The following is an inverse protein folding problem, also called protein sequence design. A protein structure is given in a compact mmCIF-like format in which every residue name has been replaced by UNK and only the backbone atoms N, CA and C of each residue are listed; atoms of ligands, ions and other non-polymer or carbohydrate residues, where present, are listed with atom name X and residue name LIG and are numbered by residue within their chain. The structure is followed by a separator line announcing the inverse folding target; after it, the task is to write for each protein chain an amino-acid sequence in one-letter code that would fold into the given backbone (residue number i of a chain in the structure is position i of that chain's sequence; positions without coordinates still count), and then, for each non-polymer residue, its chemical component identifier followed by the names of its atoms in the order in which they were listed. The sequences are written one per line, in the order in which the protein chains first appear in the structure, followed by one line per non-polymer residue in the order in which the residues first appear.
data_IF_630418726345
#
_entry.id   IF_630418726345
#
_cell.length_a   1.000
_cell.length_b   1.000
_cell.length_c   1.000
_cell.angle_alpha   90.00
_cell.angle_beta   90.00
_cell.angle_gamma   90.00
#
_symmetry.space_group_name_H-M   'P 1'
#
loop_
_entity.id
_entity.type
_entity.pdbx_description
1 polymer ?
#
# COMPACT_ATOMS: atom_id res chain seq x y z
N UNK A 1 -8.85 -39.08 -19.84
CA UNK A 1 -7.52 -38.85 -20.35
C UNK A 1 -6.63 -39.02 -19.97
N UNK A 2 -6.36 -38.66 -18.04
CA UNK A 2 -5.07 -38.88 -17.57
C UNK A 2 -4.88 -40.38 -16.75
N UNK A 3 -5.87 -41.40 -17.19
CA UNK A 3 -5.95 -42.74 -16.42
C UNK A 3 -5.95 -43.31 -17.37
N UNK A 4 -5.95 -43.42 -18.91
CA UNK A 4 -6.39 -43.99 -19.91
C UNK A 4 -5.05 -44.87 -20.36
N UNK A 5 -4.01 -43.73 -20.09
CA UNK A 5 -2.60 -44.61 -20.50
C UNK A 5 -2.09 -45.38 -19.27
N UNK A 6 -2.24 -45.35 -17.93
CA UNK A 6 -1.98 -46.32 -16.41
C UNK A 6 -2.78 -47.60 -16.80
N UNK A 7 -4.39 -46.89 -17.12
CA UNK A 7 -5.04 -48.13 -17.57
C UNK A 7 -4.83 -49.24 -18.91
N UNK A 8 -4.28 -48.86 -19.69
CA UNK A 8 -4.26 -49.44 -20.72
C UNK A 8 -5.54 -49.48 -22.13
N UNK A 9 -6.35 -48.68 -21.70
CA UNK A 9 -7.49 -49.20 -22.27
C UNK A 9 -7.51 -46.99 -23.03
N UNK A 10 -8.44 -47.83 -24.15
CA UNK A 10 -8.80 -46.42 -24.89
C UNK A 10 -9.55 -45.16 -23.99
N UNK A 11 -9.82 -43.93 -24.03
CA UNK A 11 -10.06 -42.99 -22.60
C UNK A 11 -11.53 -42.95 -23.28
N UNK A 12 -12.28 -43.52 -24.10
CA UNK A 12 -14.03 -43.27 -24.29
C UNK A 12 -14.19 -44.70 -23.68
N UNK A 13 -13.27 -45.95 -23.94
CA UNK A 13 -13.92 -47.00 -23.26
C UNK A 13 -13.70 -47.21 -21.57
N UNK A 14 -12.77 -46.12 -21.33
CA UNK A 14 -12.40 -46.07 -20.01
C UNK A 14 -13.97 -44.98 -19.46
N UNK A 15 -14.00 -44.42 -20.51
CA UNK A 15 -15.24 -43.29 -19.19
C UNK A 15 -16.42 -43.94 -19.05
N UNK A 16 -16.84 -44.97 -20.14
CA UNK A 16 -17.80 -45.67 -20.00
C UNK A 16 -17.78 -46.44 -18.86
N UNK A 17 -16.49 -47.53 -18.74
CA UNK A 17 -16.59 -47.88 -17.59
C UNK A 17 -16.72 -47.50 -16.34
N UNK A 18 -16.34 -45.74 -16.25
CA UNK A 18 -16.94 -44.74 -15.20
C UNK A 18 -18.30 -44.99 -14.87
N UNK A 19 -19.01 -44.59 -16.02
CA UNK A 19 -20.35 -44.17 -16.29
C UNK A 19 -20.99 -45.52 -15.44
N UNK A 20 -20.78 -46.80 -16.08
CA UNK A 20 -21.34 -47.73 -15.85
C UNK A 20 -21.14 -48.57 -14.05
N UNK A 21 -20.30 -47.69 -13.53
CA UNK A 21 -20.04 -47.92 -12.23
C UNK A 21 -21.00 -46.85 -11.23
N UNK A 22 -20.94 -45.97 -11.93
CA UNK A 22 -21.91 -45.01 -11.23
C UNK A 22 -22.87 -44.81 -10.48
N UNK A 23 -23.06 -44.65 -9.24
CA UNK A 23 -24.28 -45.25 -8.59
C UNK A 23 -25.87 -43.79 -9.45
N UNK A 24 -27.02 -44.79 -9.20
CA UNK A 24 -28.22 -43.47 -10.12
C UNK A 24 -28.12 -42.57 -8.63
N UNK A 25 -28.03 -41.17 -9.44
CA UNK A 25 -28.50 -39.84 -8.44
C UNK A 25 -29.62 -39.04 -8.81
N UNK A 26 -30.18 -38.87 -7.81
CA UNK A 26 -32.07 -38.16 -8.26
C UNK A 26 -31.88 -37.20 -9.00
N UNK A 27 -30.91 -36.66 -8.81
CA UNK A 27 -30.17 -35.19 -8.99
C UNK A 27 -29.68 -35.14 -10.66
N UNK A 28 -29.69 -36.10 -11.53
CA UNK A 28 -29.12 -36.20 -12.54
C UNK A 28 -30.35 -36.32 -13.77
N UNK A 29 -29.91 -35.75 -15.10
CA UNK A 29 -31.04 -35.91 -15.98
C UNK A 29 -29.90 -37.24 -16.68
N UNK A 30 -29.26 -36.71 -16.72
CA UNK A 30 -27.98 -38.13 -17.62
C UNK A 30 -26.60 -37.57 -17.54
N UNK A 31 -25.85 -38.71 -17.83
CA UNK A 31 -24.76 -38.63 -17.66
C UNK A 31 -23.99 -39.10 -19.45
N UNK A 32 -23.24 -38.60 -20.09
CA UNK A 32 -23.08 -38.55 -20.95
C UNK A 32 -21.36 -38.67 -21.74
N UNK A 33 -20.99 -39.28 -22.50
CA UNK A 33 -19.57 -39.61 -22.97
C UNK A 33 -19.58 -38.45 -24.49
N UNK A 34 -19.05 -37.21 -23.86
CA UNK A 34 -18.35 -36.79 -25.26
C UNK A 34 -16.98 -36.16 -25.73
N UNK A 35 -16.45 -36.57 -26.77
CA UNK A 35 -15.42 -36.77 -27.59
C UNK A 35 -14.64 -37.98 -27.49
N UNK A 36 -13.06 -37.63 -27.15
CA UNK A 36 -12.46 -38.33 -26.88
C UNK A 36 -12.83 -39.35 -25.42
N UNK A 37 -13.29 -38.88 -24.68
CA UNK A 37 -13.90 -39.63 -23.23
C UNK A 37 -14.44 -38.55 -22.24
N UNK A 38 -14.35 -37.14 -22.55
CA UNK A 38 -15.05 -36.27 -21.35
C UNK A 38 -16.20 -37.24 -21.11
N UNK A 39 -16.69 -36.98 -19.54
CA UNK A 39 -17.84 -37.27 -19.15
C UNK A 39 -18.26 -36.09 -18.57
N UNK A 40 -19.78 -36.00 -19.63
CA UNK A 40 -20.71 -34.41 -18.79
C UNK A 40 -21.74 -35.18 -17.64
N UNK A 41 -22.24 -34.10 -16.80
CA UNK A 41 -23.14 -34.60 -16.15
C UNK A 41 -24.18 -33.09 -16.37
N UNK A 42 -25.50 -34.07 -16.49
CA UNK A 42 -26.71 -32.70 -16.86
C UNK A 42 -27.87 -33.06 -15.40
N UNK A 43 -27.64 -31.97 -14.66
CA UNK A 43 -28.35 -31.33 -13.66
C UNK A 43 -29.62 -31.10 -13.91
N UNK A 44 -30.36 -31.84 -12.89
CA UNK A 44 -32.08 -32.07 -13.28
C UNK A 44 -32.51 -29.89 -13.04
N UNK A 45 -33.43 -29.91 -13.14
CA UNK A 45 -33.83 -28.43 -13.42
C UNK A 45 -34.44 -28.04 -11.76
N UNK A 46 -34.89 -29.22 -11.11
CA UNK A 46 -35.39 -28.80 -9.63
C UNK A 46 -34.28 -28.46 -8.86
N UNK A 47 -33.17 -29.42 -8.97
CA UNK A 47 -31.80 -29.72 -8.11
C UNK A 47 -31.56 -27.96 -8.23
N UNK A 48 -31.49 -27.88 -9.74
CA UNK A 48 -30.76 -26.56 -10.02
C UNK A 48 -31.71 -25.19 -9.16
N UNK A 49 -32.43 -25.13 -9.14
CA UNK A 49 -33.55 -24.32 -8.69
C UNK A 49 -33.75 -24.59 -7.00
N UNK A 50 -33.25 -25.55 -6.01
CA UNK A 50 -33.20 -25.87 -4.89
C UNK A 50 -32.41 -24.68 -4.41
N UNK A 51 -30.88 -23.89 -5.24
CA UNK A 51 -30.26 -23.40 -4.33
C UNK A 51 -31.07 -22.01 -3.88
N UNK A 52 -32.45 -21.75 -5.04
CA UNK A 52 -33.53 -20.47 -4.56
C UNK A 52 -33.61 -20.55 -3.03
N UNK A 53 -34.49 -21.98 -2.30
CA UNK A 53 -34.44 -21.94 -1.15
C UNK A 53 -33.59 -22.03 -0.04
N UNK A 54 -32.42 -22.07 -0.38
CA UNK A 54 -31.16 -22.17 0.23
C UNK A 54 -30.75 -20.11 0.85
N UNK A 55 -30.93 -19.27 -0.56
CA UNK A 55 -30.81 -18.44 -0.64
C UNK A 55 -31.41 -17.26 0.31
N UNK A 56 -33.03 -17.82 0.00
CA UNK A 56 -33.98 -17.48 1.33
C UNK A 56 -33.99 -17.50 2.93
N UNK A 57 -33.82 -19.05 2.77
CA UNK A 57 -33.82 -19.36 3.93
C UNK A 57 -32.51 -18.58 4.58
N UNK A 58 -30.69 -18.50 4.36
CA UNK A 58 -29.96 -18.13 4.25
C UNK A 58 -29.66 -16.67 4.66
N UNK A 59 -30.66 -16.09 3.25
CA UNK A 59 -30.32 -14.77 3.23
C UNK A 59 -29.02 -13.86 2.94
N UNK A 60 -28.44 -12.91 4.56
CA UNK A 60 -27.42 -12.03 4.63
C UNK A 60 -26.37 -13.01 4.70
N UNK A 61 -26.43 -14.73 4.83
CA UNK A 61 -25.66 -15.62 5.44
C UNK A 61 -25.25 -16.51 4.14
N UNK A 62 -26.45 -16.19 3.26
CA UNK A 62 -26.19 -17.21 1.93
C UNK A 62 -24.40 -17.05 1.35
N UNK A 63 -23.51 -18.13 1.10
CA UNK A 63 -22.30 -17.77 0.63
C UNK A 63 -21.01 -17.33 1.62
N UNK A 64 -21.29 -17.58 3.06
CA UNK A 64 -20.20 -17.45 4.19
C UNK A 64 -19.96 -18.47 4.36
N UNK A 65 -18.88 -18.69 4.61
CA UNK A 65 -17.86 -20.06 5.24
C UNK A 65 -17.44 -19.68 6.37
N UNK A 66 -16.55 -20.52 6.68
CA UNK A 66 -15.61 -20.45 7.78
C UNK A 66 -14.33 -21.12 7.67
N UNK A 67 -14.45 -21.12 6.21
CA UNK A 67 -12.47 -21.94 6.20
C UNK A 67 -11.39 -20.94 6.69
N UNK A 68 -11.24 -19.62 7.41
CA UNK A 68 -10.82 -18.99 7.33
C UNK A 68 -10.49 -18.58 8.87
N UNK A 69 -11.48 -19.53 9.34
CA UNK A 69 -11.68 -19.95 11.12
C UNK A 69 -10.78 -19.88 11.98
N UNK A 70 -10.08 -18.62 12.66
CA UNK A 70 -8.92 -19.13 13.72
C UNK A 70 -7.62 -18.46 12.78
N UNK A 71 -8.08 -17.82 11.50
CA UNK A 71 -6.52 -17.33 10.45
C UNK A 71 -6.83 -15.77 10.36
N UNK A 72 -5.44 -15.03 10.92
CA UNK A 72 -5.46 -13.71 10.84
C UNK A 72 -5.01 -13.46 9.35
N UNK A 73 -5.32 -12.08 8.47
CA UNK A 73 -4.90 -12.01 7.69
C UNK A 73 -4.79 -10.30 7.27
N UNK A 74 -3.72 -9.91 7.25
CA UNK A 74 -3.23 -8.34 7.26
C UNK A 74 -3.55 -8.03 5.71
N UNK A 75 -4.58 -6.96 5.38
CA UNK A 75 -4.62 -6.36 3.98
C UNK A 75 -4.20 -4.92 3.95
N UNK A 76 -3.45 -4.50 3.02
CA UNK A 76 -2.86 -3.01 3.12
C UNK A 76 -3.23 -2.56 1.73
N UNK A 77 -3.56 -1.75 1.90
CA UNK A 77 -4.56 -1.01 0.36
C UNK A 77 -4.66 0.84 0.73
N UNK A 78 -4.55 1.47 -0.66
CA UNK A 78 -4.64 2.94 -0.80
C UNK A 78 -3.33 3.53 -0.29
N UNK A 79 -2.43 3.40 0.91
CA UNK A 79 -1.60 3.44 1.11
C UNK A 79 -0.91 5.33 1.05
N UNK A 80 -1.55 5.88 0.26
CA UNK A 80 -1.49 7.45 -0.64
C UNK A 80 -0.55 7.54 0.42
N UNK A 81 0.55 8.80 -0.12
CA UNK A 81 0.99 9.96 0.70
C UNK A 81 0.00 10.98 1.01
N UNK A 82 0.02 11.20 2.15
CA UNK A 82 -0.79 12.83 2.87
C UNK A 82 0.03 14.18 2.40
N UNK A 83 -0.02 14.32 1.00
CA UNK A 83 0.51 15.68 0.27
C UNK A 83 -0.39 16.29 -0.45
N UNK A 84 -1.98 15.10 -0.22
CA UNK A 84 -3.15 15.93 -1.30
C UNK A 84 -4.00 15.00 -1.14
N UNK A 85 -5.37 15.55 -1.41
CA UNK A 85 -6.43 14.62 -1.39
C UNK A 85 -6.82 13.51 -2.52
N UNK A 86 -7.44 12.30 -2.06
CA UNK A 86 -7.25 11.30 -2.90
C UNK A 86 -8.36 11.67 -4.26
N UNK A 87 -7.83 11.12 -5.66
CA UNK A 87 -8.42 11.37 -6.30
C UNK A 87 -8.75 9.71 -7.07
N UNK A 88 -9.53 9.83 -7.94
CA UNK A 88 -10.30 8.33 -8.99
C UNK A 88 -9.29 7.03 -9.19
N UNK A 89 -7.86 7.40 -9.16
CA UNK A 89 -6.90 6.22 -9.29
C UNK A 89 -6.56 5.43 -7.86
N UNK A 90 -6.76 6.47 -6.96
CA UNK A 90 -7.30 5.94 -5.61
C UNK A 90 -8.29 5.28 -5.34
N UNK A 91 -9.07 5.27 -5.50
CA UNK A 91 -10.67 4.76 -5.24
C UNK A 91 -10.36 3.55 -5.57
N UNK A 92 -10.12 3.18 -7.31
CA UNK A 92 -9.64 1.57 -7.60
C UNK A 92 -8.94 0.81 -6.58
N UNK A 93 -7.99 1.12 -6.19
CA UNK A 93 -7.26 0.57 -4.96
C UNK A 93 -7.97 0.57 -3.98
N UNK A 94 -9.04 1.11 -3.59
CA UNK A 94 -9.50 1.03 -2.50
C UNK A 94 -10.97 0.31 -3.04
N UNK A 95 -11.18 0.27 -4.08
CA UNK A 95 -12.48 -0.80 -4.16
C UNK A 95 -11.82 -2.09 -3.81
N UNK A 96 -10.63 -2.55 -4.81
CA UNK A 96 -10.31 -3.76 -4.93
C UNK A 96 -9.80 -4.47 -3.62
N UNK A 97 -8.80 -3.57 -2.70
CA UNK A 97 -8.72 -3.85 -1.41
C UNK A 97 -9.68 -4.23 -0.29
N UNK A 98 -10.72 -2.93 -0.73
CA UNK A 98 -11.85 -3.53 0.42
C UNK A 98 -12.81 -4.62 -0.16
N UNK A 99 -13.07 -4.64 -1.62
CA UNK A 99 -13.62 -6.52 -2.00
C UNK A 99 -12.57 -7.54 -1.30
N UNK A 100 -11.01 -7.20 -1.44
CA UNK A 100 -9.88 -8.28 -0.69
C UNK A 100 -10.49 -8.85 0.27
N UNK A 101 -10.33 -7.85 1.05
CA UNK A 101 -10.91 -8.15 2.90
C UNK A 101 -12.22 -8.50 3.26
N UNK A 102 -13.08 -7.36 2.41
CA UNK A 102 -14.42 -8.37 2.36
C UNK A 102 -14.70 -9.48 2.25
N UNK A 103 -14.10 -10.31 1.72
CA UNK A 103 -14.35 -11.43 0.96
C UNK A 103 -13.37 -12.36 2.05
N UNK A 104 -12.52 -12.26 2.44
CA UNK A 104 -11.87 -13.29 3.33
C UNK A 104 -12.61 -13.04 5.05
N UNK A 105 -13.05 -12.26 5.32
CA UNK A 105 -13.99 -12.00 6.66
C UNK A 105 -15.28 -12.47 6.41
N UNK A 106 -15.71 -12.41 5.31
CA UNK A 106 -17.01 -13.55 5.03
C UNK A 106 -16.75 -15.00 4.72
N UNK A 107 -15.21 -15.50 4.89
CA UNK A 107 -14.92 -16.91 4.57
C UNK A 107 -14.39 -17.03 5.61
N UNK A 108 -14.48 -16.34 7.34
CA UNK A 108 -14.33 -16.70 8.31
C UNK A 108 -12.50 -16.37 8.81
N UNK A 109 -11.99 -15.31 7.84
CA UNK A 109 -10.96 -14.42 8.63
C UNK A 109 -10.94 -13.67 9.36
N UNK A 110 -9.99 -13.72 10.60
CA UNK A 110 -9.90 -12.50 11.02
C UNK A 110 -8.86 -11.14 10.17
N UNK A 111 -9.51 -10.01 9.66
CA UNK A 111 -8.90 -9.34 8.93
C UNK A 111 -8.59 -8.32 9.51
N UNK A 112 -7.17 -7.85 9.31
CA UNK A 112 -6.40 -6.38 9.78
C UNK A 112 -6.45 -5.45 8.78
N UNK A 113 -7.36 -4.49 8.03
CA UNK A 113 -7.14 -3.51 7.07
C UNK A 113 -6.07 -2.47 7.87
N UNK A 114 -5.03 -1.90 7.10
CA UNK A 114 -4.07 -1.65 7.43
C UNK A 114 -3.48 -0.04 6.22
N UNK A 115 -3.76 0.95 6.80
CA UNK A 115 -3.10 2.30 6.22
C UNK A 115 -1.68 2.38 6.22
N UNK A 116 -0.74 2.47 4.97
CA UNK A 116 0.49 2.77 5.67
C UNK A 116 0.40 4.39 5.04
N UNK A 117 1.02 5.11 6.30
CA UNK A 117 1.13 6.86 6.37
C UNK A 117 2.82 7.00 6.16
N UNK A 118 2.92 7.61 4.58
CA UNK A 118 4.29 7.96 4.71
C UNK A 118 4.16 9.55 5.39
N UNK A 119 4.38 9.60 6.53
CA UNK A 119 4.40 10.99 7.53
C UNK A 119 5.46 11.24 7.83
N UNK A 120 6.57 11.14 6.38
CA UNK A 120 8.14 11.78 6.97
C UNK A 120 9.00 11.86 5.17
N UNK A 121 10.21 12.22 5.62
CA UNK A 121 10.34 12.92 4.74
C UNK A 121 10.40 13.92 3.92
N UNK A 122 10.92 14.62 2.46
CA UNK A 122 11.07 15.80 2.24
C UNK A 122 9.63 15.88 1.64
N UNK A 123 8.98 14.91 0.85
CA UNK A 123 7.99 15.60 0.72
C UNK A 123 6.59 15.87 1.57
N UNK A 124 7.00 15.67 2.55
CA UNK A 124 5.84 16.06 3.81
C UNK A 124 6.79 17.49 4.31
N UNK A 125 8.00 18.09 4.30
CA UNK A 125 8.84 19.07 4.71
C UNK A 125 8.40 20.29 3.00
N UNK A 126 8.56 19.57 2.45
CA UNK A 126 7.44 20.45 1.07
C UNK A 126 6.39 20.93 1.66
N UNK A 127 5.68 20.03 1.51
CA UNK A 127 3.83 20.37 2.43
C UNK A 127 4.25 20.89 3.14
N UNK A 128 5.34 21.25 4.64
CA UNK A 128 4.83 22.25 5.52
C UNK A 128 5.28 23.69 5.45
N UNK A 129 6.03 23.60 4.31
CA UNK A 129 6.82 24.95 3.61
C UNK A 129 6.06 25.23 2.58
N UNK A 130 4.74 24.59 2.09
CA UNK A 130 4.03 25.01 1.37
C UNK A 130 2.79 26.02 1.87
N UNK A 131 2.70 25.30 2.84
CA UNK A 131 1.26 25.68 4.40
C UNK A 131 1.74 27.13 4.11
N UNK A 132 2.92 27.00 5.00
CA UNK A 132 3.42 28.36 5.39
C UNK A 132 3.98 29.31 4.49
N UNK A 133 4.01 29.07 3.31
CA UNK A 133 4.15 30.22 2.15
C UNK A 133 2.89 30.82 1.94
N UNK A 134 2.03 29.69 1.73
CA UNK A 134 0.24 30.01 1.82
C UNK A 134 0.01 31.27 2.50
N UNK A 135 0.37 30.62 3.82
CA UNK A 135 -0.24 31.84 4.96
C UNK A 135 0.62 32.94 4.97
N UNK A 136 1.72 32.80 4.92
CA UNK A 136 2.42 34.52 4.47
C UNK A 136 1.58 35.05 3.64
N UNK A 137 1.25 34.74 1.98
CA UNK A 137 0.19 35.57 1.33
C UNK A 137 -1.39 35.52 2.10
N UNK A 138 -1.33 34.92 2.88
CA UNK A 138 -2.80 35.51 3.31
C UNK A 138 -2.24 36.84 4.78
N UNK A 139 -1.29 36.71 5.06
CA UNK A 139 -0.67 37.89 5.99
C UNK A 139 -0.23 39.21 5.28
N UNK A 140 -0.62 38.61 3.90
CA UNK A 140 -0.33 40.01 3.20
C UNK A 140 1.27 40.44 2.41
N UNK A 141 1.93 39.47 2.60
CA UNK A 141 3.17 38.77 2.15
C UNK A 141 3.68 38.48 0.56
N UNK A 142 3.75 38.93 -0.50
CA UNK A 142 4.38 39.24 -1.30
C UNK A 142 5.35 38.86 -2.03
N UNK A 143 5.62 37.59 -2.76
CA UNK A 143 6.77 36.58 -3.27
C UNK A 143 6.32 35.41 -4.26
N UNK A 144 7.14 35.61 -5.35
CA UNK A 144 6.82 34.14 -6.51
C UNK A 144 6.79 33.04 -5.61
N UNK A 145 5.67 32.60 -5.78
CA UNK A 145 5.71 31.06 -5.01
C UNK A 145 6.51 29.82 -5.98
N UNK A 146 7.00 29.12 -4.75
CA UNK A 146 8.53 28.03 -5.72
C UNK A 146 7.70 27.33 -6.44
N UNK A 147 8.13 26.65 -7.24
CA UNK A 147 7.73 25.65 -8.79
C UNK A 147 7.79 24.41 -8.26
N UNK A 148 8.48 23.89 -6.87
CA UNK A 148 8.63 22.81 -6.44
C UNK A 148 7.96 22.48 -5.09
N UNK A 149 7.06 23.87 -4.84
CA UNK A 149 5.98 23.84 -3.80
C UNK A 149 4.04 23.39 -4.24
N UNK A 150 3.80 22.67 -3.27
CA UNK A 150 2.60 22.06 -3.47
C UNK A 150 1.67 23.39 -3.72
N UNK A 151 0.79 23.36 -4.93
CA UNK A 151 -0.33 24.43 -5.59
C UNK A 151 -1.72 24.75 -5.91
N UNK A 152 -2.18 23.12 -4.61
CA UNK A 152 -3.31 22.32 -4.94
C UNK A 152 -4.47 23.84 -3.85
N UNK A 153 -5.49 23.35 -4.00
CA UNK A 153 -6.84 24.83 -3.53
C UNK A 153 -6.47 24.00 -1.52
N UNK A 154 -6.62 22.76 -1.63
CA UNK A 154 -5.93 22.54 -0.28
C UNK A 154 -4.99 23.01 0.67
N UNK A 155 -3.83 23.45 0.03
CA UNK A 155 -2.86 24.14 0.87
C UNK A 155 -2.87 25.61 1.14
N UNK A 156 -4.00 26.25 0.39
CA UNK A 156 -5.04 27.30 0.92
C UNK A 156 -5.87 27.30 2.05
N UNK A 157 -6.68 25.94 1.74
CA UNK A 157 -7.61 25.76 3.02
C UNK A 157 -6.81 25.13 3.86
N UNK A 158 -5.48 24.80 4.27
CA UNK A 158 -4.73 24.79 5.28
C UNK A 158 -4.34 25.60 5.93
N UNK A 159 -3.56 26.81 5.25
CA UNK A 159 -2.90 27.78 5.67
C UNK A 159 -4.01 28.93 6.14
N UNK A 160 -4.90 28.82 5.56
CA UNK A 160 -6.22 29.63 5.90
C UNK A 160 -6.91 28.96 7.45
N UNK A 161 -6.89 27.22 7.84
CA UNK A 161 -6.91 27.34 8.95
C UNK A 161 -5.84 28.07 10.29
N UNK A 162 -4.61 27.57 9.57
CA UNK A 162 -3.51 28.47 10.41
C UNK A 162 -3.69 29.70 10.82
N UNK A 163 -3.76 30.54 9.87
CA UNK A 163 -4.23 32.13 9.99
C UNK A 163 -5.22 31.97 10.99
N UNK A 164 -6.38 31.52 10.75
CA UNK A 164 -7.09 32.05 11.33
C UNK A 164 -7.15 31.22 13.36
N UNK A 165 -6.30 30.41 13.03
CA UNK A 165 -6.02 29.88 14.46
C UNK A 165 -5.18 30.45 15.21
N UNK A 166 -4.09 31.16 14.49
CA UNK A 166 -3.04 31.54 14.54
C UNK A 166 -2.70 33.62 14.16
N UNK A 167 -3.26 33.69 13.97
CA UNK A 167 -3.72 34.98 13.52
C UNK A 167 -2.24 35.58 12.65
N UNK A 168 -1.37 36.73 13.16
CA UNK A 168 0.23 36.98 12.37
C UNK A 168 1.45 36.06 13.40
N UNK A 169 0.94 35.17 14.00
CA UNK A 169 2.27 34.49 15.05
C UNK A 169 3.16 33.98 14.31
N UNK A 170 2.95 33.48 12.84
CA UNK A 170 3.92 32.97 12.32
C UNK A 170 4.88 33.95 11.30
N UNK A 171 3.90 35.04 10.96
CA UNK A 171 4.15 36.00 9.93
C UNK A 171 5.60 36.15 9.90
N UNK A 172 6.58 36.38 8.98
CA UNK A 172 7.81 36.90 8.78
C UNK A 172 8.00 37.64 7.67
N UNK A 173 9.25 38.42 7.59
CA UNK A 173 9.19 39.40 6.38
C UNK A 173 9.89 38.43 5.20
N UNK A 174 9.62 39.19 3.82
CA UNK A 174 9.76 38.31 2.61
C UNK A 174 11.56 38.15 3.02
N UNK A 175 12.11 39.35 3.30
CA UNK A 175 13.65 39.32 3.16
C UNK A 175 14.18 38.34 4.07
N UNK A 176 13.68 38.13 5.40
CA UNK A 176 14.39 36.92 6.22
C UNK A 176 13.64 36.00 5.65
N UNK A 177 13.00 35.33 5.03
CA UNK A 177 12.17 34.24 5.01
C UNK A 177 13.33 33.43 3.05
N UNK A 178 13.42 34.62 2.49
CA UNK A 178 14.26 34.08 1.54
C UNK A 178 15.89 34.60 1.85
N UNK A 179 16.50 34.94 3.17
CA UNK A 179 17.70 35.00 3.38
C UNK A 179 18.50 33.94 2.68
N UNK A 180 19.74 33.92 1.89
CA UNK A 180 20.28 33.17 1.39
C UNK A 180 19.51 31.87 0.64
N UNK A 181 18.38 31.71 0.33
CA UNK A 181 17.52 31.35 -0.55
C UNK A 181 18.12 31.04 -1.92
N UNK A 182 18.32 30.13 -2.59
CA UNK A 182 18.90 30.05 -4.03
C UNK A 182 17.45 30.65 -4.74
N UNK A 183 17.99 30.57 -6.15
CA UNK A 183 16.78 31.59 -7.05
C UNK A 183 16.28 30.23 -7.74
N UNK A 184 15.23 29.88 -8.29
CA UNK A 184 14.31 29.17 -8.53
C UNK A 184 14.61 28.66 -9.96
N UNK A 185 14.24 27.87 -10.58
CA UNK A 185 14.25 27.72 -12.07
C UNK A 185 13.71 28.30 -12.75
N UNK A 186 12.45 29.54 -12.79
CA UNK A 186 12.04 30.81 -13.78
C UNK A 186 13.05 31.56 -13.47
N UNK A 187 13.69 31.86 -12.31
CA UNK A 187 14.77 32.83 -12.08
C UNK A 187 16.17 32.23 -12.62
N UNK A 188 16.21 31.26 -13.48
CA UNK A 188 17.83 30.59 -13.89
C UNK A 188 18.30 29.67 -12.92
N UNK A 189 17.51 29.51 -11.46
CA UNK A 189 18.22 28.72 -10.35
C UNK A 189 17.88 27.33 -10.80
N UNK A 190 17.97 26.34 -9.52
CA UNK A 190 17.76 25.28 -9.04
C UNK A 190 16.57 24.65 -8.30
N UNK A 191 15.29 24.62 -9.04
CA UNK A 191 13.92 24.15 -8.11
C UNK A 191 14.33 23.34 -6.90
N UNK A 192 15.36 22.23 -6.68
CA UNK A 192 15.71 21.07 -5.83
C UNK A 192 15.98 22.00 -4.43
N UNK A 193 17.10 23.05 -5.02
CA UNK A 193 17.94 23.62 -3.98
C UNK A 193 17.38 24.82 -3.72
N UNK A 194 16.38 25.44 -4.69
CA UNK A 194 15.51 26.40 -3.71
C UNK A 194 14.65 26.34 -3.29
N UNK A 195 13.55 25.35 -3.00
CA UNK A 195 13.14 24.35 -1.94
C UNK A 195 13.62 23.87 -1.03
N UNK A 196 14.82 23.16 -1.24
CA UNK A 196 15.33 22.78 0.21
C UNK A 196 15.94 23.91 1.01
N UNK A 197 16.43 24.89 0.43
CA UNK A 197 16.90 26.08 1.40
C UNK A 197 15.69 26.71 1.87
N UNK A 198 13.96 27.01 1.38
CA UNK A 198 13.58 27.16 1.64
C UNK A 198 12.31 26.63 3.25
N UNK A 199 12.86 25.09 3.02
CA UNK A 199 12.72 24.01 4.04
C UNK A 199 13.30 24.93 5.08
N UNK A 200 14.76 24.46 4.67
CA UNK A 200 16.24 25.54 5.95
C UNK A 200 15.70 26.51 6.72
N UNK A 201 15.03 27.35 5.35
CA UNK A 201 14.59 28.91 6.11
C UNK A 201 13.31 28.67 6.77
N UNK A 202 12.11 28.06 6.65
CA UNK A 202 11.33 27.73 7.47
C UNK A 202 11.44 27.00 9.17
N UNK A 203 12.45 26.08 8.85
CA UNK A 203 12.94 25.47 9.86
C UNK A 203 13.75 26.79 10.76
N UNK A 204 14.76 27.26 10.52
CA UNK A 204 15.26 28.48 10.25
C UNK A 204 14.23 29.36 11.69
N UNK A 205 13.55 29.92 10.68
CA UNK A 205 12.75 31.33 11.05
C UNK A 205 11.46 30.86 11.80
N UNK A 206 10.68 30.09 11.96
CA UNK A 206 9.63 29.28 12.49
C UNK A 206 10.45 28.61 14.44
N UNK A 207 11.73 28.46 14.15
CA UNK A 207 11.72 27.42 14.97
C UNK A 207 11.34 26.11 14.93
N UNK A 208 12.04 25.41 15.52
CA UNK A 208 11.82 23.99 16.18
C UNK A 208 9.94 23.76 16.53
N UNK A 209 9.56 24.44 17.31
CA UNK A 209 8.16 24.14 17.51
C UNK A 209 6.95 24.81 16.62
N UNK A 210 7.84 25.85 15.78
CA UNK A 210 6.69 26.81 14.79
C UNK A 210 6.69 25.71 13.89
N UNK A 211 7.61 25.41 13.16
CA UNK A 211 7.67 24.32 12.01
C UNK A 211 7.34 23.18 12.67
N UNK A 212 7.54 22.43 13.46
CA UNK A 212 6.75 21.17 14.07
C UNK A 212 4.95 21.17 13.83
N UNK A 213 4.70 22.54 14.85
CA UNK A 213 3.15 23.03 14.79
C UNK A 213 2.73 22.86 13.54
N UNK A 214 3.51 24.16 12.26
CA UNK A 214 2.65 23.65 10.92
C UNK A 214 3.12 22.19 10.10
N UNK A 215 4.06 22.01 10.54
CA UNK A 215 4.02 20.29 9.86
C UNK A 215 2.92 19.47 10.34
N UNK A 216 2.59 19.43 11.39
CA UNK A 216 1.34 18.43 11.93
C UNK A 216 0.38 18.80 11.61
N UNK A 217 -0.14 19.94 11.67
CA UNK A 217 -1.20 20.62 11.22
C UNK A 217 -1.60 20.27 9.57
N UNK A 218 -0.69 20.04 8.91
CA UNK A 218 -0.68 19.79 7.36
C UNK A 218 -0.79 18.14 7.22
N UNK A 219 -0.09 17.42 8.10
CA UNK A 219 -0.05 16.36 8.14
C UNK A 219 -1.62 15.77 8.66
N UNK A 220 -2.09 16.49 9.95
CA UNK A 220 -3.43 16.04 10.84
C UNK A 220 -4.75 16.39 10.08
N UNK A 221 -4.48 16.98 8.82
CA UNK A 221 -5.70 17.79 8.09
C UNK A 221 -5.82 16.80 6.88
N UNK A 222 -4.93 16.68 6.31
CA UNK A 222 -4.71 15.36 5.17
C UNK A 222 -4.95 14.07 5.33
N UNK A 223 -4.25 13.84 6.98
CA UNK A 223 -4.46 12.30 7.10
C UNK A 223 -6.64 12.20 7.36
N UNK A 224 -6.77 13.56 8.10
CA UNK A 224 -7.89 13.59 8.46
C UNK A 224 -9.14 13.49 7.37
N UNK A 225 -8.65 14.16 5.57
CA UNK A 225 -9.68 14.20 4.99
C UNK A 225 -9.67 12.72 3.90
N UNK A 226 -8.44 12.27 4.27
CA UNK A 226 -8.38 11.01 3.54
C UNK A 226 -8.91 10.12 4.19
N UNK A 227 -9.12 10.39 5.73
CA UNK A 227 -10.35 8.83 6.22
C UNK A 227 -11.19 8.75 5.94
N UNK A 228 -12.03 10.84 5.86
CA UNK A 228 -13.22 10.49 5.96
C UNK A 228 -13.59 10.44 4.74
N UNK A 229 -13.01 10.61 3.35
CA UNK A 229 -13.26 9.85 2.21
C UNK A 229 -13.74 9.06 1.91
N UNK A 230 -12.42 7.59 2.50
CA UNK A 230 -12.40 6.08 2.58
C UNK A 230 -13.82 6.11 3.56
N UNK A 231 -13.97 6.10 4.51
CA UNK A 231 -14.74 6.11 5.14
C UNK A 231 -16.19 6.44 4.73
N UNK A 232 -16.85 7.15 4.00
CA UNK A 232 -17.60 7.33 3.14
C UNK A 232 -17.63 6.86 2.07
N UNK A 233 -16.47 6.24 1.20
CA UNK A 233 -16.51 4.57 0.48
C UNK A 233 -16.80 3.87 1.24
N UNK A 234 -17.14 3.28 2.23
CA UNK A 234 -17.47 2.31 3.07
C UNK A 234 -16.32 1.52 3.52
N UNK A 235 -15.06 2.04 3.60
CA UNK A 235 -14.12 1.65 4.04
C UNK A 235 -13.18 1.94 6.03
N UNK A 236 -13.05 1.49 6.33
CA UNK A 236 -12.56 2.00 7.91
C UNK A 236 -11.27 0.64 8.32
N UNK A 237 -10.20 1.55 8.69
CA UNK A 237 -8.75 0.74 8.90
C UNK A 237 -8.54 0.27 10.39
N UNK A 238 -8.16 -0.59 10.69
CA UNK A 238 -7.76 -1.00 11.91
C UNK A 238 -6.53 -0.48 12.65
N UNK A 239 -5.16 0.19 11.80
CA UNK A 239 -4.32 0.68 11.82
C UNK A 239 -4.36 1.79 10.36
N UNK A 240 -3.84 3.13 10.98
CA UNK A 240 -2.96 3.74 9.99
C UNK A 240 -1.84 4.17 10.76
N UNK A 241 -0.57 2.96 10.14
CA UNK A 241 0.49 2.54 10.34
C UNK A 241 1.45 3.65 9.82
N UNK A 242 2.56 4.83 11.00
CA UNK A 242 2.67 5.71 11.15
C UNK A 242 4.74 5.30 10.37
N UNK A 243 5.31 5.87 9.21
CA UNK A 243 6.64 5.78 8.80
C UNK A 243 7.31 6.25 9.68
N UNK A 244 7.08 7.36 10.31
CA UNK A 244 7.71 8.16 11.48
C UNK A 244 8.29 7.12 12.61
N UNK A 245 7.62 6.58 13.35
CA UNK A 245 7.18 5.58 14.36
C UNK A 245 8.22 4.58 14.08
N UNK A 246 7.95 3.80 12.56
CA UNK A 246 8.78 3.21 12.56
C UNK A 246 10.37 3.45 12.37
N UNK A 247 10.75 4.42 11.82
CA UNK A 247 11.59 4.82 12.48
C UNK A 247 12.39 5.31 13.46
N UNK A 248 11.41 5.86 14.41
CA UNK A 248 11.80 6.30 15.51
C UNK A 248 12.19 5.31 16.75
N UNK A 249 11.00 4.25 16.23
CA UNK A 249 11.11 2.74 16.83
C UNK A 249 12.32 2.36 16.60
N UNK A 250 13.36 2.56 16.31
CA UNK A 250 14.46 1.36 15.68
C UNK A 250 14.31 0.31 14.94
N UNK A 251 13.11 0.46 14.21
CA UNK A 251 12.74 -1.03 13.78
C UNK A 251 14.13 -1.51 12.82
N UNK A 252 13.67 0.06 12.06
CA UNK A 252 15.01 -0.28 10.47
C UNK A 252 16.47 -0.67 11.26
N UNK A 253 17.18 -0.18 11.90
CA UNK A 253 17.93 -0.68 12.69
C UNK A 253 18.35 -2.22 13.44
N UNK A 254 17.10 -2.58 13.78
CA UNK A 254 17.04 -3.92 13.81
C UNK A 254 16.86 -4.86 12.62
N UNK A 255 16.25 -4.20 11.72
CA UNK A 255 16.32 -5.55 10.30
C UNK A 255 17.72 -5.34 9.72
N UNK A 256 18.41 -4.14 9.97
CA UNK A 256 19.61 -4.47 9.59
C UNK A 256 20.92 -4.80 9.94
N UNK A 257 20.65 -4.87 11.38
CA UNK A 257 21.20 -5.93 12.60
C UNK A 257 21.15 -7.15 12.11
N UNK A 258 20.03 -7.61 11.89
CA UNK A 258 19.74 -9.28 11.75
C UNK A 258 20.45 -9.77 10.34
N UNK A 259 20.14 -9.05 9.37
CA UNK A 259 20.36 -9.21 8.03
C UNK A 259 22.40 -9.29 8.44
N UNK A 260 22.81 -8.35 8.66
CA UNK A 260 24.01 -8.22 8.70
C UNK A 260 24.58 -9.62 10.03
N UNK A 261 23.56 -9.64 10.99
CA UNK A 261 24.32 -11.10 12.09
C UNK A 261 23.70 -12.78 11.34
N UNK A 262 23.13 -12.15 10.41
CA UNK A 262 22.95 -13.43 9.12
C UNK A 262 24.23 -13.57 7.77
N UNK A 263 24.77 -12.42 7.90
CA UNK A 263 25.66 -12.25 6.99
C UNK A 263 25.38 -12.27 5.48
N UNK A 264 24.28 -11.87 5.62
CA UNK A 264 23.74 -10.95 4.32
C UNK A 264 24.22 -9.80 4.00
N UNK A 265 24.79 -8.57 4.58
CA UNK A 265 25.38 -7.41 4.05
C UNK A 265 26.70 -7.23 3.84
N UNK A 266 26.96 -6.11 3.16
CA UNK A 266 28.42 -6.14 2.61
C UNK A 266 28.81 -4.35 1.96
N UNK A 267 29.68 -3.83 2.92
CA UNK A 267 30.53 -2.57 2.17
C UNK A 267 30.80 -2.37 0.90
N UNK A 268 30.45 -1.55 0.11
CA UNK A 268 30.67 -1.35 -1.05
C UNK A 268 31.01 0.26 -1.56
N UNK A 269 31.89 0.89 -1.64
CA UNK A 269 31.63 2.56 -2.09
C UNK A 269 31.07 3.07 -1.27
N UNK A 270 31.65 2.77 0.21
CA UNK A 270 31.33 3.88 1.39
C UNK A 270 29.67 3.35 1.68
N UNK A 271 28.87 2.41 0.64
CA UNK A 271 27.37 2.36 1.55
C UNK A 271 27.32 0.53 2.11
N UNK A 272 26.18 0.42 2.59
CA UNK A 272 25.55 -0.96 3.20
C UNK A 272 24.97 -1.28 1.95
N UNK A 273 25.16 -2.95 1.67
CA UNK A 273 24.56 -3.68 0.79
C UNK A 273 23.90 -4.35 0.96
N UNK A 274 22.62 -5.12 0.82
CA UNK A 274 21.99 -6.43 0.87
C UNK A 274 22.06 -7.23 -0.18
N UNK A 275 22.69 -8.27 -0.09
CA UNK A 275 22.78 -9.44 -1.23
C UNK A 275 21.57 -10.12 -1.39
N UNK A 276 21.08 -9.24 -1.73
CA UNK A 276 19.41 -9.54 -2.27
C UNK A 276 19.62 -10.45 -3.12
N UNK A 277 20.57 -10.79 -4.50
CA UNK A 277 20.55 -11.85 -5.53
C UNK A 277 20.40 -13.40 -4.72
N UNK A 278 20.92 -12.82 -4.02
CA UNK A 278 21.18 -14.58 -3.41
C UNK A 278 19.42 -15.11 -2.91
N UNK A 279 18.79 -14.43 -3.16
CA UNK A 279 17.31 -14.64 -2.52
C UNK A 279 16.37 -14.48 -3.65
N UNK A 280 17.05 -14.23 -5.13
CA UNK A 280 16.21 -14.16 -5.71
C UNK A 280 15.45 -12.61 -6.66
N UNK A 281 15.85 -11.59 -6.01
CA UNK A 281 16.13 -10.23 -6.66
C UNK A 281 17.06 -10.30 -7.66
N UNK A 282 16.67 -9.18 -8.56
CA UNK A 282 17.59 -8.78 -10.31
C UNK A 282 19.29 -7.95 -9.56
N UNK A 283 18.88 -7.43 -8.54
CA UNK A 283 20.36 -6.52 -8.31
C UNK A 283 20.35 -6.70 -6.64
N UNK A 284 21.92 -6.24 -6.36
CA UNK A 284 21.32 -6.23 -4.80
C UNK A 284 21.56 -4.90 -4.26
N UNK A 285 20.51 -4.26 -3.67
CA UNK A 285 20.25 -3.01 -2.58
C UNK A 285 21.01 -2.39 -1.58
N UNK A 286 21.16 -1.15 -2.10
CA UNK A 286 21.82 -0.37 -0.83
C UNK A 286 20.78 -0.50 0.39
N UNK A 287 21.29 -0.39 1.48
CA UNK A 287 20.04 -0.60 3.10
C UNK A 287 20.78 1.01 3.41
N UNK A 288 22.26 1.11 3.30
CA UNK A 288 22.38 2.46 3.75
C UNK A 288 23.52 2.81 3.23
N UNK A 289 23.38 4.52 3.22
CA UNK A 289 24.22 5.23 2.24
C UNK A 289 25.60 5.67 2.90
N UNK A 290 26.44 5.89 1.78
CA UNK A 290 27.96 6.36 2.55
C UNK A 290 27.63 7.39 3.34
N UNK A 291 26.86 8.11 3.18
CA UNK A 291 26.36 9.48 4.21
C UNK A 291 26.11 9.22 5.46
N UNK A 292 25.48 7.61 5.60
CA UNK A 292 25.13 7.14 6.55
C UNK A 292 23.39 6.83 7.13
N UNK A 293 22.95 7.09 5.81
CA UNK A 293 21.32 7.63 5.97
C UNK A 293 21.19 5.99 5.60
N UNK A 294 19.93 5.84 6.13
CA UNK A 294 18.83 4.41 5.30
C UNK A 294 17.95 4.74 4.59
N UNK A 295 18.16 3.54 3.45
CA UNK A 295 17.04 4.04 2.29
C UNK A 295 15.55 3.59 2.42
N UNK A 296 14.75 4.03 1.74
CA UNK A 296 13.42 3.75 1.45
C UNK A 296 13.23 2.21 1.40
N UNK A 297 14.11 1.16 1.13
CA UNK A 297 13.94 0.16 1.30
C UNK A 297 14.64 -0.64 2.17
N UNK A 298 15.17 0.03 2.91
CA UNK A 298 15.72 -0.25 4.71
C UNK A 298 14.31 0.09 5.28
N UNK A 299 13.50 0.73 5.29
CA UNK A 299 12.61 1.01 6.35
C UNK A 299 11.05 0.08 5.39
N UNK A 300 10.97 -0.71 4.55
CA UNK A 300 10.32 -1.44 3.75
C UNK A 300 10.78 -2.63 4.18
N UNK A 301 12.02 -3.12 4.53
CA UNK A 301 12.76 -4.33 5.11
C UNK A 301 11.80 -4.59 6.43
N UNK A 302 12.05 -3.29 6.97
CA UNK A 302 11.85 -3.43 8.81
C UNK A 302 10.02 -3.53 9.30
N UNK A 303 9.72 -2.97 8.01
CA UNK A 303 7.95 -2.82 7.49
C UNK A 303 7.32 -4.07 8.02
N UNK A 304 8.01 -5.20 6.39
CA UNK A 304 7.32 -6.28 6.39
C UNK A 304 7.75 -7.11 7.81
N UNK A 305 8.61 -6.96 8.39
CA UNK A 305 9.10 -7.66 9.16
C UNK A 305 8.40 -7.52 10.34
N UNK A 306 8.24 -6.23 10.41
CA UNK A 306 7.02 -5.87 11.67
C UNK A 306 5.82 -6.79 11.39
N UNK A 307 5.23 -6.48 10.18
CA UNK A 307 4.03 -7.21 9.99
C UNK A 307 4.01 -8.42 10.02
N UNK A 308 4.77 -9.18 9.87
CA UNK A 308 5.25 -10.86 10.02
C UNK A 308 5.06 -11.48 11.69
N UNK A 309 6.12 -10.61 12.55
CA UNK A 309 6.14 -10.72 13.93
C UNK A 309 5.03 -10.02 14.66
N UNK A 310 4.00 -9.36 14.07
CA UNK A 310 2.63 -9.17 14.74
C UNK A 310 1.86 -10.46 14.49
N UNK A 311 2.23 -11.38 14.10
CA UNK A 311 1.76 -13.14 13.93
C UNK A 311 0.65 -13.42 13.03
N UNK A 312 0.37 -12.45 12.04
CA UNK A 312 -0.51 -12.61 10.69
C UNK A 312 -0.29 -13.99 9.56
N UNK A 313 -1.01 -14.73 10.27
CA UNK A 313 -1.21 -16.28 9.17
C UNK A 313 -0.62 -15.70 7.23
N UNK A 314 -1.01 -14.73 6.97
CA UNK A 314 -0.88 -14.23 5.65
C UNK A 314 -1.50 -12.44 5.77
N UNK A 315 -0.17 -11.91 4.82
CA UNK A 315 0.03 -10.61 4.65
C UNK A 315 -0.14 -10.14 3.33
N UNK A 316 -1.52 -9.46 3.10
CA UNK A 316 -2.22 -9.40 1.81
C UNK A 316 -1.74 -7.47 1.31
N UNK A 317 -0.34 -7.25 0.35
CA UNK A 317 -0.63 -5.77 -0.28
C UNK A 317 -1.22 -5.99 -1.53
N UNK A 318 -1.91 -4.40 -1.53
CA UNK A 318 -2.47 -3.94 -2.62
C UNK A 318 -1.71 -2.89 -3.34
N UNK A 319 -1.13 -3.01 -4.40
CA UNK A 319 0.08 -2.10 -4.84
C UNK A 319 -0.14 -1.96 -6.29
N UNK A 320 0.29 -0.49 -7.06
CA UNK A 320 0.16 -0.40 -8.20
C UNK A 320 0.93 -1.10 -9.26
N UNK A 321 0.87 -1.63 -10.47
CA UNK A 321 1.11 -2.91 -11.66
C UNK A 321 2.62 -2.11 -11.46
N UNK A 322 2.84 -0.68 -11.22
CA UNK A 322 4.27 0.19 -11.54
C UNK A 322 5.51 -1.04 -9.91
N UNK A 323 5.07 -1.51 -9.17
CA UNK A 323 5.73 -1.96 -8.20
C UNK A 323 6.00 -3.50 -8.51
N UNK A 324 5.24 -4.00 -10.00
CA UNK A 324 5.52 -5.50 -10.11
C UNK A 324 7.57 -5.79 -9.55
N UNK A 325 8.16 -4.69 -10.02
CA UNK A 325 9.79 -4.96 -10.34
C UNK A 325 10.32 -5.26 -8.41
N UNK A 326 9.02 -4.28 -7.33
CA UNK A 326 9.40 -4.09 -6.39
C UNK A 326 9.32 -5.67 -5.25
N UNK A 327 8.16 -6.49 -5.76
CA UNK A 327 7.58 -7.39 -5.17
C UNK A 327 9.14 -8.99 -4.87
N UNK A 328 9.65 -9.11 -6.02
CA UNK A 328 11.28 -9.78 -5.70
C UNK A 328 12.07 -9.22 -4.46
N UNK A 329 12.26 -7.62 -4.12
CA UNK A 329 13.29 -7.29 -3.43
C UNK A 329 12.38 -7.33 -2.07
N UNK A 330 11.14 -7.48 -1.81
CA UNK A 330 10.36 -7.50 -0.73
C UNK A 330 10.78 -9.10 -0.06
N UNK A 331 10.21 -9.85 -0.86
CA UNK A 331 10.43 -11.04 -1.10
C UNK A 331 11.96 -12.03 -0.75
N UNK A 332 12.88 -11.42 -1.20
CA UNK A 332 14.19 -11.62 -0.71
C UNK A 332 14.63 -10.74 0.16
N UNK A 333 14.44 -9.71 0.75
CA UNK A 333 14.40 -9.17 1.77
C UNK A 333 14.06 -10.23 3.26
N UNK A 334 12.54 -11.01 3.01
CA UNK A 334 12.25 -11.85 4.33
C UNK A 334 12.64 -12.99 4.24
N UNK A 335 13.05 -13.56 3.34
CA UNK A 335 13.77 -15.00 3.08
C UNK A 335 15.10 -14.93 4.02
N UNK A 336 15.85 -13.58 4.07
CA UNK A 336 16.94 -13.62 4.80
C UNK A 336 16.65 -13.40 6.14
N UNK A 337 15.88 -12.69 6.25
CA UNK A 337 15.44 -12.89 7.69
C UNK A 337 15.16 -13.43 8.56
N UNK A 338 15.12 -14.97 7.50
CA UNK A 338 14.51 -16.36 7.70
C UNK A 338 12.94 -16.36 8.00
N UNK A 339 11.94 -15.48 7.72
CA UNK A 339 10.71 -15.18 7.42
C UNK A 339 10.50 -16.20 6.54
N UNK A 340 8.79 -16.62 6.30
CA UNK A 340 7.97 -17.34 5.36
C UNK A 340 7.10 -16.89 4.67
N UNK A 341 8.48 -16.35 3.25
CA UNK A 341 7.50 -15.39 2.18
C UNK A 341 6.33 -15.82 1.71
N UNK A 342 6.23 -16.66 1.53
CA UNK A 342 4.95 -17.49 1.35
C UNK A 342 3.43 -16.96 2.01
N UNK A 343 3.62 -16.31 2.94
CA UNK A 343 2.57 -15.48 3.52
C UNK A 343 2.59 -14.23 3.52
N UNK A 344 3.43 -13.69 2.55
CA UNK A 344 3.32 -11.98 1.73
C UNK A 344 2.37 -12.65 0.41
N UNK A 345 1.15 -12.22 -0.29
CA UNK A 345 0.80 -12.22 -1.26
C UNK A 345 0.69 -10.55 -1.51
N UNK A 346 1.69 -10.23 -3.15
CA UNK A 346 1.28 -8.97 -3.09
C UNK A 346 0.17 -8.82 -4.49
N UNK A 347 -0.64 -8.28 -4.54
CA UNK A 347 -2.18 -7.82 -5.38
C UNK A 347 -1.78 -6.70 -6.65
N UNK A 348 -1.61 -6.91 -7.76
CA UNK A 348 -1.02 -6.02 -8.70
C UNK A 348 -2.30 -4.93 -8.99
N UNK A 349 -2.61 -3.88 -8.76
CA UNK A 349 -3.73 -2.89 -9.52
C UNK A 349 -3.43 -2.34 -10.83
N UNK A 350 -3.95 -2.44 -11.98
CA UNK A 350 -3.77 -1.59 -12.69
C UNK A 350 -3.93 0.03 -12.72
N UNK A 351 -3.29 1.32 -13.04
CA UNK A 351 -3.90 2.54 -13.23
C UNK A 351 -5.32 2.63 -13.83
N UNK A 352 -5.84 3.72 -13.32
CA UNK A 352 -7.54 4.23 -13.64
C UNK A 352 -6.45 5.34 -14.92
N UNK A 353 -7.01 5.25 -16.28
CA UNK A 353 -6.96 5.88 -17.41
C UNK A 353 -8.40 6.92 -17.50
N UNK A 354 -8.61 8.07 -16.84
CA UNK A 354 -9.67 8.33 -17.31
C UNK A 354 -9.53 8.85 -19.05
N UNK A 355 -10.44 8.92 -20.07
CA UNK A 355 -11.03 9.26 -21.32
C UNK A 355 -11.96 10.51 -21.04
N UNK A 356 -11.64 12.43 -21.83
CA UNK A 356 -12.72 12.70 -21.98
C UNK A 356 -13.57 12.48 -23.11
N UNK A 357 -14.25 11.96 -22.99
CA UNK A 357 -15.48 11.69 -24.22
C UNK A 357 -16.30 12.98 -24.56
#
# INVERSE_FOLDING_TARGET
MRLAKPAGKNPRELAQLVIDHLPTADFLDKVEIAGPGFINFYINTATSLSVIDKVLEQAHNFGRSKIGEGKKVQVEFVSANPTGPLHVGHGRGAAYGASVADLLETVGFEVHREYYVNDAGRQMDILATSVWLRYLELCGREFTFPINGYKGDYVWDIAATLHRMHAEKYDHSVADVFEGVSADEPDGGDKEKHIDDLIASARKVLGEEGYRYVFDLGLETLVNDIRDDLSRFGIDYQTWYSERSLMESGAVERAIDKLQSAGHLYEQGGALWFRSTDFGDEKDRVVRRDNGMTTYFASDIAYHMEKLERGFDRVIDVWGADHHGYVPRVRAALKALGEDDSKLDVLLVQFAILYRG
#
